data_IF_984732897149
#
_entry.id   IF_984732897149
#
_cell.length_a   1.000
_cell.length_b   1.000
_cell.length_c   1.000
_cell.angle_alpha   90.00
_cell.angle_beta   90.00
_cell.angle_gamma   90.00
#
_symmetry.space_group_name_H-M   'P 1'
#
loop_
_entity.id
_entity.type
_entity.pdbx_description
1 polymer ?
#
# COMPACT_ATOMS: atom_id res chain seq x y z
N UNK A 1 4.26 -21.47 -23.14
CA UNK A 1 5.45 -21.04 -23.60
C UNK A 1 4.27 -19.33 -23.24
N UNK A 2 4.38 -18.67 -22.07
CA UNK A 2 4.14 -17.63 -21.88
C UNK A 2 5.03 -16.65 -22.15
N UNK A 3 4.22 -16.01 -23.37
CA UNK A 3 4.64 -15.04 -23.78
C UNK A 3 5.29 -13.79 -22.63
N UNK A 4 6.63 -13.58 -22.86
CA UNK A 4 6.96 -12.27 -22.04
C UNK A 4 6.56 -11.18 -22.76
N UNK A 5 5.25 -10.89 -22.08
CA UNK A 5 5.00 -9.15 -22.61
C UNK A 5 5.94 -8.03 -21.91
N UNK A 6 6.72 -7.50 -22.81
CA UNK A 6 7.37 -6.62 -22.57
C UNK A 6 6.74 -5.19 -21.74
N UNK A 7 7.68 -5.08 -20.24
CA UNK A 7 7.19 -4.62 -18.98
C UNK A 7 6.33 -3.18 -19.80
N UNK A 8 4.75 -3.19 -19.28
CA UNK A 8 4.17 -2.16 -19.97
C UNK A 8 4.63 -0.75 -19.18
N UNK A 9 4.66 0.08 -20.35
CA UNK A 9 5.23 1.53 -20.18
C UNK A 9 4.28 2.18 -18.96
N UNK A 10 4.74 2.79 -18.22
CA UNK A 10 3.68 2.90 -16.90
C UNK A 10 3.89 4.28 -16.76
N UNK A 11 3.30 5.20 -16.28
CA UNK A 11 3.43 6.79 -16.11
C UNK A 11 4.88 7.24 -14.93
N UNK A 12 5.28 7.99 -15.51
CA UNK A 12 6.71 8.95 -14.54
C UNK A 12 5.96 10.11 -14.27
N UNK A 13 5.91 10.45 -12.50
CA UNK A 13 5.90 11.19 -12.38
C UNK A 13 6.81 12.56 -12.28
N UNK A 14 7.39 13.28 -12.48
CA UNK A 14 8.39 14.42 -11.45
C UNK A 14 7.97 15.69 -10.78
N UNK A 15 7.64 15.59 -9.71
CA UNK A 15 7.27 16.13 -8.74
C UNK A 15 7.46 17.07 -7.92
N UNK A 16 7.63 18.72 -7.54
CA UNK A 16 7.91 19.64 -6.87
C UNK A 16 7.13 19.99 -5.80
N UNK A 17 7.05 19.46 -4.73
CA UNK A 17 6.10 20.10 -3.66
C UNK A 17 6.93 21.07 -2.23
N UNK A 18 5.99 21.92 -2.25
CA UNK A 18 6.46 22.94 -0.63
C UNK A 18 5.73 22.60 0.16
N UNK A 19 5.94 22.09 1.08
CA UNK A 19 4.65 21.96 2.48
C UNK A 19 4.90 23.44 2.86
N UNK A 20 3.73 23.65 3.38
CA UNK A 20 3.97 24.94 4.59
C UNK A 20 2.99 24.06 5.65
N UNK A 21 3.80 23.37 6.90
CA UNK A 21 3.21 22.78 7.51
C UNK A 21 2.28 23.69 8.58
N UNK A 22 2.55 24.58 8.85
CA UNK A 22 1.69 25.75 9.58
C UNK A 22 0.38 26.09 9.04
N UNK A 23 0.47 26.29 7.49
CA UNK A 23 -0.48 26.62 7.23
C UNK A 23 -1.68 26.00 6.42
N UNK A 24 -1.00 24.00 7.18
CA UNK A 24 -1.70 22.52 6.47
C UNK A 24 -1.77 22.65 4.73
N UNK A 25 -0.71 23.40 4.26
CA UNK A 25 -1.33 23.54 3.19
C UNK A 25 -0.07 22.83 2.38
N UNK A 26 0.04 22.56 1.14
CA UNK A 26 1.17 21.79 0.35
C UNK A 26 0.65 22.46 -1.62
N UNK A 27 1.61 23.50 -2.25
CA UNK A 27 1.71 23.89 -3.27
C UNK A 27 2.76 23.23 -4.05
N UNK A 28 2.06 21.97 -4.97
CA UNK A 28 2.67 21.17 -6.15
C UNK A 28 2.57 21.79 -7.41
N UNK A 29 4.13 21.19 -8.27
CA UNK A 29 4.24 21.24 -9.60
C UNK A 29 4.44 19.87 -9.86
N UNK A 30 3.77 19.90 -10.73
CA UNK A 30 3.57 17.98 -11.48
C UNK A 30 3.96 17.91 -12.95
N UNK A 31 5.04 17.57 -13.51
CA UNK A 31 4.85 16.57 -15.08
C UNK A 31 4.24 15.27 -14.63
N UNK A 32 4.08 14.69 -15.84
CA UNK A 32 3.37 13.38 -15.84
C UNK A 32 3.48 13.11 -16.87
N UNK A 33 4.53 12.28 -17.58
CA UNK A 33 4.75 11.14 -18.59
C UNK A 33 3.97 10.19 -18.78
N UNK A 34 2.40 10.22 -19.52
CA UNK A 34 1.75 9.07 -19.31
C UNK A 34 1.74 8.34 -20.40
N UNK A 35 2.20 7.17 -20.97
CA UNK A 35 1.97 5.92 -21.72
C UNK A 35 0.51 5.91 -22.17
N UNK A 36 -0.33 6.22 -22.94
CA UNK A 36 -1.30 6.20 -23.61
C UNK A 36 -1.49 4.46 -24.12
N UNK A 37 -2.82 3.84 -23.24
CA UNK A 37 -2.92 2.62 -23.76
C UNK A 37 -4.13 2.95 -24.63
N UNK A 38 -5.00 2.04 -25.10
CA UNK A 38 -6.42 2.03 -25.55
C UNK A 38 -7.34 2.03 -25.08
N UNK A 39 -7.75 1.86 -24.00
CA UNK A 39 -8.81 2.97 -22.86
C UNK A 39 -8.13 4.09 -22.46
N UNK A 40 -7.11 4.54 -22.43
CA UNK A 40 -6.76 6.29 -22.08
C UNK A 40 -7.05 7.21 -23.29
N UNK A 41 -7.10 6.28 -24.90
CA UNK A 41 -7.06 7.67 -26.52
C UNK A 41 -8.35 8.31 -26.05
N UNK A 42 -9.30 8.18 -25.20
CA UNK A 42 -10.70 8.86 -25.49
C UNK A 42 -10.71 10.07 -24.35
N UNK A 43 -10.30 9.24 -23.00
CA UNK A 43 -10.00 9.90 -21.79
C UNK A 43 -9.01 9.47 -20.94
N UNK A 44 -8.23 10.40 -19.98
CA UNK A 44 -7.51 9.79 -18.90
C UNK A 44 -8.63 10.12 -17.23
N UNK A 45 -8.79 9.22 -16.44
CA UNK A 45 -9.10 9.54 -15.38
C UNK A 45 -8.58 9.67 -13.90
N UNK A 46 -7.92 10.86 -13.28
CA UNK A 46 -7.16 10.90 -12.42
C UNK A 46 -8.32 11.31 -11.00
N UNK A 47 -7.56 11.02 -10.27
CA UNK A 47 -8.32 11.29 -8.43
C UNK A 47 -7.30 12.82 -7.80
N UNK A 48 -7.55 13.73 -7.20
CA UNK A 48 -7.19 14.75 -6.90
C UNK A 48 -7.54 14.72 -5.24
N UNK A 49 -7.28 14.96 -4.15
CA UNK A 49 -7.72 15.49 -3.17
C UNK A 49 -8.67 16.79 -3.49
N UNK A 50 -10.03 16.99 -2.83
CA UNK A 50 -11.37 17.53 -2.94
C UNK A 50 -10.97 19.09 -2.77
N UNK A 51 -9.97 19.20 -1.59
CA UNK A 51 -9.29 20.62 -1.58
C UNK A 51 -7.99 21.04 -2.82
N UNK A 52 -7.72 20.24 -3.86
CA UNK A 52 -7.02 20.79 -4.75
C UNK A 52 -7.43 21.77 -5.96
N UNK A 53 -7.09 22.96 -5.36
CA UNK A 53 -7.28 24.18 -5.90
C UNK A 53 -6.21 24.66 -7.36
N UNK A 54 -6.84 24.16 -8.46
CA UNK A 54 -6.18 23.69 -9.97
C UNK A 54 -5.62 25.16 -10.27
N UNK A 55 -4.31 25.52 -10.62
CA UNK A 55 -4.02 26.54 -11.11
C UNK A 55 -4.05 26.65 -12.45
N UNK A 56 -3.57 25.73 -13.08
CA UNK A 56 -2.95 25.46 -14.67
C UNK A 56 -3.04 23.71 -14.42
N UNK A 57 -3.73 23.34 -16.08
CA UNK A 57 -3.35 22.34 -16.48
C UNK A 57 -3.19 22.00 -17.62
N UNK A 58 -2.25 21.55 -17.66
CA UNK A 58 -1.97 21.65 -19.79
C UNK A 58 -1.07 20.69 -20.05
N UNK A 59 -1.39 19.52 -21.44
CA UNK A 59 -1.27 18.67 -22.23
C UNK A 59 -0.08 19.19 -23.43
N UNK A 60 0.95 18.53 -23.58
CA UNK A 60 1.67 18.34 -24.82
C UNK A 60 0.63 18.14 -26.56
N UNK A 61 -0.41 17.83 -26.30
CA UNK A 61 -1.60 17.45 -26.94
C UNK A 61 -2.63 18.23 -26.47
N UNK A 62 -3.51 18.49 -27.80
CA UNK A 62 -4.90 19.40 -27.74
C UNK A 62 -5.90 18.65 -26.74
N UNK A 63 -5.86 18.90 -25.89
CA UNK A 63 -7.10 18.73 -24.49
C UNK A 63 -7.92 19.66 -23.98
N UNK A 64 -8.80 18.92 -23.38
CA UNK A 64 -9.43 19.77 -22.08
C UNK A 64 -9.86 19.27 -21.20
N UNK A 65 -10.29 19.65 -20.10
CA UNK A 65 -10.79 18.71 -18.47
C UNK A 65 -11.68 19.57 -17.77
N UNK A 66 -12.20 18.62 -16.78
CA UNK A 66 -13.16 19.17 -16.32
C UNK A 66 -12.81 18.30 -14.67
N UNK A 67 -13.34 18.71 -13.91
CA UNK A 67 -13.64 18.74 -12.44
C UNK A 67 -15.11 17.76 -12.30
N UNK A 68 -14.82 16.60 -11.54
CA UNK A 68 -16.40 16.30 -11.01
C UNK A 68 -16.16 15.57 -9.91
N UNK A 69 -16.70 15.64 -8.72
CA UNK A 69 -17.45 14.79 -7.59
C UNK A 69 -18.92 13.47 -7.67
N UNK A 70 -18.47 12.62 -6.98
CA UNK A 70 -17.41 12.37 -6.42
C UNK A 70 -16.06 11.36 -7.26
N UNK A 71 -15.61 11.45 -6.42
CA UNK A 71 -13.87 9.98 -7.44
C UNK A 71 -14.44 8.62 -7.45
N UNK A 72 -14.51 7.80 -8.35
CA UNK A 72 -14.55 6.87 -8.71
C UNK A 72 -13.28 5.86 -7.90
N UNK A 73 -12.59 6.50 -7.24
CA UNK A 73 -11.27 5.69 -6.78
C UNK A 73 -11.89 5.37 -4.93
N UNK A 74 -12.02 4.35 -4.99
CA UNK A 74 -13.14 4.32 -3.62
C UNK A 74 -12.03 4.35 -2.18
N UNK A 75 -10.76 4.04 -2.28
CA UNK A 75 -9.69 4.36 -1.17
C UNK A 75 -9.59 5.84 -0.67
N UNK A 76 -10.09 6.66 -1.70
CA UNK A 76 -9.73 8.11 -1.35
C UNK A 76 -11.50 8.73 -1.64
N UNK A 77 -12.23 8.75 -0.73
CA UNK A 77 -13.75 9.41 -0.42
C UNK A 77 -13.51 10.91 -0.69
N UNK A 78 -12.97 11.36 -0.46
CA UNK A 78 -12.60 12.90 -0.47
C UNK A 78 -12.32 13.15 -1.56
N UNK A 79 -11.91 12.29 -2.52
CA UNK A 79 -11.20 12.86 -3.77
C UNK A 79 -12.19 13.30 -4.99
N UNK A 80 -11.99 14.36 -5.59
CA UNK A 80 -12.61 14.52 -6.87
C UNK A 80 -11.94 14.04 -8.17
N UNK A 81 -12.87 13.69 -8.94
CA UNK A 81 -12.10 12.90 -10.72
C UNK A 81 -12.12 14.34 -11.48
N UNK A 82 -10.73 14.74 -11.73
CA UNK A 82 -9.87 15.10 -12.73
C UNK A 82 -10.41 14.08 -14.49
N UNK A 83 -10.97 15.15 -15.50
CA UNK A 83 -11.41 13.90 -16.45
C UNK A 83 -10.36 14.66 -17.50
N UNK A 84 -10.06 14.15 -18.53
CA UNK A 84 -8.69 14.77 -19.25
C UNK A 84 -8.95 14.22 -20.47
N UNK A 85 -9.40 14.87 -21.78
CA UNK A 85 -9.99 14.59 -22.91
C UNK A 85 -9.80 14.92 -23.91
N UNK A 86 -9.34 14.55 -25.06
CA UNK A 86 -9.00 15.01 -26.20
C UNK A 86 -9.58 15.91 -26.73
N UNK A 87 -9.24 17.49 -26.92
CA UNK A 87 -10.11 18.70 -27.60
C UNK A 87 -10.75 18.15 -28.73
N UNK A 88 -10.69 17.16 -29.73
CA UNK A 88 -11.15 16.83 -31.33
C UNK A 88 -11.00 15.02 -31.21
N UNK A 89 -11.88 14.34 -31.26
CA UNK A 89 -11.60 12.77 -31.87
C UNK A 89 -10.89 11.86 -30.65
N UNK A 90 -9.64 11.94 -30.97
CA UNK A 90 -8.88 10.52 -29.99
C UNK A 90 -7.15 10.86 -30.13
N UNK A 91 -6.38 10.69 -29.09
CA UNK A 91 -4.97 10.58 -29.63
C UNK A 91 -4.86 9.47 -29.97
N UNK A 92 -5.52 9.37 -31.41
CA UNK A 92 -4.79 7.52 -32.15
C UNK A 92 -3.94 7.42 -32.18
N UNK A 93 -2.78 8.21 -32.98
CA UNK A 93 -1.47 8.45 -32.81
C UNK A 93 -0.54 8.40 -32.18
N UNK A 94 -1.15 9.29 -30.89
CA UNK A 94 0.05 9.57 -29.91
C UNK A 94 0.46 8.23 -28.93
N UNK A 95 1.92 7.70 -28.82
CA UNK A 95 2.38 6.99 -28.30
C UNK A 95 2.14 7.15 -26.13
N UNK A 96 2.10 8.48 -26.14
CA UNK A 96 2.15 8.96 -24.73
C UNK A 96 1.69 10.55 -24.73
N UNK A 97 1.12 11.03 -23.74
CA UNK A 97 1.39 12.50 -23.41
C UNK A 97 1.81 13.09 -22.14
N UNK A 98 1.92 14.63 -22.15
CA UNK A 98 2.87 14.99 -20.92
C UNK A 98 2.02 15.80 -20.21
N UNK A 99 1.67 15.66 -19.15
CA UNK A 99 0.81 16.65 -18.65
C UNK A 99 1.41 17.63 -17.38
N UNK A 100 1.32 18.52 -17.54
CA UNK A 100 1.60 19.52 -16.37
C UNK A 100 0.84 20.17 -16.05
N UNK A 101 1.14 20.49 -14.71
CA UNK A 101 0.07 20.65 -13.31
C UNK A 101 0.63 21.70 -12.63
N UNK A 102 -0.14 22.81 -12.13
CA UNK A 102 -0.18 23.07 -11.02
C UNK A 102 -1.46 23.51 -10.00
N UNK A 103 -0.89 23.28 -8.83
CA UNK A 103 -2.04 23.17 -8.01
C UNK A 103 -1.71 23.12 -6.70
N UNK A 104 -2.49 23.64 -5.34
CA UNK A 104 -2.53 23.57 -4.12
C UNK A 104 -3.50 22.47 -3.50
N UNK A 105 -3.05 21.84 -2.52
CA UNK A 105 -4.21 21.45 -1.39
C UNK A 105 -3.87 21.50 0.21
N UNK A 106 -4.68 21.56 0.49
CA UNK A 106 -5.24 21.57 2.05
C UNK A 106 -5.74 20.98 2.58
N UNK A 107 -4.80 20.00 3.60
CA UNK A 107 -4.98 18.90 4.64
C UNK A 107 -5.23 18.33 6.17
N UNK A 108 -6.61 19.34 6.51
CA UNK A 108 -6.43 19.14 7.78
C UNK A 108 -7.15 17.50 8.60
N UNK A 109 -7.04 17.53 10.08
CA UNK A 109 -7.31 16.63 10.56
C UNK A 109 -8.88 16.23 10.48
N UNK A 110 -9.68 16.92 10.20
CA UNK A 110 -10.91 17.54 10.56
C UNK A 110 -12.06 16.89 9.40
N UNK A 111 -11.25 16.05 7.99
CA UNK A 111 -12.05 15.75 6.92
C UNK A 111 -13.28 14.57 7.43
N UNK A 112 -14.36 14.64 6.82
CA UNK A 112 -15.17 13.31 6.76
C UNK A 112 -14.69 12.31 6.04
N UNK A 113 -14.55 11.29 6.13
CA UNK A 113 -14.12 10.16 5.50
C UNK A 113 -13.66 9.01 6.04
N UNK A 114 -13.61 7.85 5.31
CA UNK A 114 -13.54 6.32 5.80
C UNK A 114 -11.95 6.52 6.54
N UNK A 115 -11.27 7.32 6.32
CA UNK A 115 -9.81 6.76 7.07
C UNK A 115 -9.62 8.31 7.89
N UNK A 116 -11.13 9.11 8.15
CA UNK A 116 -10.37 10.26 9.35
C UNK A 116 -10.51 10.18 10.94
N UNK A 117 -11.01 8.55 11.06
CA UNK A 117 -11.01 8.20 12.30
C UNK A 117 -9.32 7.39 12.50
N UNK A 118 -8.68 7.98 11.72
CA UNK A 118 -7.07 7.08 11.78
C UNK A 118 -6.40 8.43 11.25
N UNK A 119 -6.77 9.59 11.38
CA UNK A 119 -5.69 10.64 10.84
C UNK A 119 -4.44 10.07 9.97
N UNK A 120 -5.20 9.70 9.12
CA UNK A 120 -4.17 9.79 7.76
C UNK A 120 -4.22 10.60 7.45
N UNK A 121 -3.15 11.04 6.51
CA UNK A 121 -3.45 12.62 5.72
C UNK A 121 -3.84 13.91 6.16
N UNK A 122 -3.00 13.89 6.94
CA UNK A 122 -2.73 15.60 7.17
C UNK A 122 -1.06 16.19 7.02
N UNK A 123 -1.47 17.30 6.83
CA UNK A 123 -0.18 18.45 6.98
C UNK A 123 -0.73 19.18 8.00
N UNK A 124 0.50 19.02 9.00
CA UNK A 124 0.50 19.89 10.66
C UNK A 124 2.03 20.21 10.82
N UNK A 125 2.15 21.39 11.80
CA UNK A 125 3.33 20.97 12.38
C UNK A 125 4.25 20.77 12.88
N UNK A 126 3.51 19.36 13.61
CA UNK A 126 4.10 18.64 14.39
C UNK A 126 4.23 17.03 13.56
N UNK A 127 3.35 16.81 12.49
CA UNK A 127 3.29 15.69 11.19
C UNK A 127 2.57 16.31 10.27
N UNK A 128 3.39 15.81 9.16
CA UNK A 128 2.56 15.36 7.40
C UNK A 128 3.16 14.20 6.99
N UNK A 129 1.47 13.55 7.06
CA UNK A 129 1.66 12.19 6.48
C UNK A 129 0.46 12.72 5.31
N UNK A 130 0.95 12.14 4.09
CA UNK A 130 0.13 12.28 2.71
C UNK A 130 0.70 10.81 1.84
N UNK A 131 -0.34 10.50 1.18
CA UNK A 131 -0.47 9.23 0.70
C UNK A 131 -1.71 8.80 -0.41
N UNK A 132 -1.95 7.28 -1.33
CA UNK A 132 -2.75 7.41 -1.96
C UNK A 132 -4.41 7.47 -1.41
N UNK A 133 -4.68 8.19 -0.15
CA UNK A 133 -5.67 7.65 0.62
C UNK A 133 -6.18 9.49 0.82
N UNK A 134 -5.33 10.10 0.70
CA UNK A 134 -5.55 11.25 0.41
C UNK A 134 -4.80 11.88 -1.20
N UNK A 135 -5.37 12.15 -2.15
CA UNK A 135 -4.42 11.91 -3.19
C UNK A 135 -4.05 13.20 -3.23
N UNK A 136 -2.99 13.54 -2.86
CA UNK A 136 -2.03 14.74 -3.40
C UNK A 136 -1.45 15.04 -4.02
N UNK A 137 -1.38 14.02 -4.99
CA UNK A 137 -0.73 13.79 -6.39
C UNK A 137 -1.68 13.42 -7.41
N UNK A 138 -1.62 13.61 -8.75
CA UNK A 138 -2.94 13.16 -9.61
C UNK A 138 -2.88 11.31 -9.66
N UNK A 139 -3.75 10.92 -8.96
CA UNK A 139 -3.71 9.05 -8.68
C UNK A 139 -4.76 8.53 -9.63
N UNK A 140 -3.76 7.69 -10.56
CA UNK A 140 -5.06 7.13 -11.85
C UNK A 140 -5.93 6.57 -11.17
N UNK A 141 -7.34 6.41 -11.31
CA UNK A 141 -8.85 6.15 -11.02
C UNK A 141 -8.35 4.54 -10.90
N UNK A 142 -7.77 4.10 -12.22
CA UNK A 142 -7.70 1.92 -12.12
C UNK A 142 -6.48 2.29 -11.39
N UNK A 143 -5.84 3.16 -10.66
CA UNK A 143 -4.57 2.33 -9.60
C UNK A 143 -3.30 1.72 -10.12
N UNK A 144 -3.46 2.02 -11.41
CA UNK A 144 -2.15 1.92 -11.82
C UNK A 144 -0.51 1.95 -11.69
N UNK A 145 0.13 1.29 -11.48
CA UNK A 145 2.10 1.30 -11.00
C UNK A 145 2.21 2.84 -12.13
N UNK A 146 3.09 2.88 -11.10
CA UNK A 146 3.62 4.22 -11.83
C UNK A 146 5.13 4.59 -11.12
N UNK A 147 6.11 5.08 -11.88
CA UNK A 147 7.55 5.11 -11.16
C UNK A 147 7.19 7.29 -10.91
N UNK A 148 8.21 7.51 -10.20
CA UNK A 148 8.56 8.68 -9.76
C UNK A 148 9.88 9.43 -9.40
N UNK A 149 9.96 10.46 -9.17
CA UNK A 149 10.45 11.46 -8.78
C UNK A 149 10.01 12.70 -8.04
N UNK A 150 10.36 12.85 -6.71
CA UNK A 150 10.08 13.98 -5.28
C UNK A 150 10.67 15.06 -5.10
N UNK A 151 11.28 16.12 -5.56
CA UNK A 151 11.38 17.31 -4.80
C UNK A 151 10.77 17.71 -3.58
N UNK A 152 11.07 17.50 -2.38
CA UNK A 152 9.80 18.23 -1.52
C UNK A 152 11.24 19.28 -0.58
N UNK A 153 10.62 20.54 -0.60
CA UNK A 153 10.91 21.32 0.29
C UNK A 153 10.10 21.47 1.73
N UNK A 154 10.26 21.80 2.56
CA UNK A 154 9.05 22.26 3.86
C UNK A 154 9.79 23.88 4.55
N UNK A 155 8.48 24.70 4.47
CA UNK A 155 9.11 25.61 5.42
C UNK A 155 9.04 26.39 6.56
N UNK A 156 9.11 25.12 7.83
CA UNK A 156 9.97 24.55 8.62
C UNK A 156 11.11 24.06 8.96
N UNK A 157 11.80 23.52 7.76
CA UNK A 157 12.80 22.84 7.59
C UNK A 157 12.80 21.36 8.13
N UNK A 158 11.61 21.10 8.36
CA UNK A 158 11.07 19.39 8.43
C UNK A 158 12.14 18.05 7.81
N UNK A 159 12.55 17.60 8.45
CA UNK A 159 12.80 15.88 7.68
C UNK A 159 11.91 14.93 7.09
N UNK A 160 11.99 14.93 5.81
CA UNK A 160 11.17 14.22 4.93
C UNK A 160 11.73 13.04 4.84
N UNK A 161 10.17 12.04 4.86
CA UNK A 161 10.57 10.52 4.47
C UNK A 161 9.57 10.12 3.71
N UNK A 162 9.74 9.14 2.75
CA UNK A 162 9.27 8.22 1.96
C UNK A 162 9.39 6.99 1.68
N UNK A 163 8.40 6.11 0.71
CA UNK A 163 9.04 4.74 0.38
C UNK A 163 10.11 5.47 -1.12
N UNK A 164 11.22 4.28 -1.18
CA UNK A 164 12.12 3.92 -2.20
C UNK A 164 13.34 5.09 -1.78
N UNK A 165 14.56 5.69 -2.81
CA UNK A 165 15.44 5.89 -2.13
C UNK A 165 15.66 7.47 -2.31
N UNK A 166 16.37 7.70 -1.22
CA UNK A 166 16.04 9.19 -0.52
C UNK A 166 17.18 10.12 -0.42
N UNK A 167 17.43 11.48 -1.00
CA UNK A 167 18.59 11.87 -0.76
C UNK A 167 18.32 13.67 -0.32
N UNK A 168 19.25 14.13 0.36
CA UNK A 168 19.13 15.58 0.94
C UNK A 168 19.64 16.06 -0.43
N UNK A 169 18.97 17.48 -0.86
CA UNK A 169 19.18 18.43 -1.70
C UNK A 169 19.47 19.69 -1.15
N UNK A 170 19.99 20.99 -1.80
CA UNK A 170 20.74 22.15 -1.00
C UNK A 170 19.56 22.78 -0.21
N UNK A 171 17.92 22.53 -0.75
CA UNK A 171 16.98 22.72 -0.33
C UNK A 171 15.77 22.51 0.19
N UNK A 172 15.98 21.16 0.55
CA UNK A 172 15.41 19.82 1.23
C UNK A 172 15.52 18.87 0.51
N UNK A 173 14.79 17.87 0.07
CA UNK A 173 15.19 16.31 -0.13
C UNK A 173 14.56 15.73 -1.51
N UNK A 174 15.09 14.91 -1.94
CA UNK A 174 14.76 14.51 -3.14
C UNK A 174 14.17 12.90 -2.91
N UNK A 175 13.33 12.35 -3.89
CA UNK A 175 13.37 11.02 -2.94
C UNK A 175 12.37 10.61 -4.86
N UNK A 176 13.20 9.30 -4.82
CA UNK A 176 13.09 8.15 -6.28
C UNK A 176 12.18 6.73 -5.94
N UNK A 177 11.26 6.54 -6.83
CA UNK A 177 11.06 5.10 -6.39
C UNK A 177 12.11 4.44 -7.23
N UNK A 178 11.94 2.94 -6.17
CA UNK A 178 13.17 2.45 -6.96
C UNK A 178 12.44 1.24 -8.07
N UNK A 179 11.06 1.45 -8.10
CA UNK A 179 10.45 1.00 -8.61
C UNK A 179 9.09 0.88 -8.98
N UNK A 180 8.32 0.61 -10.05
CA UNK A 180 6.67 1.06 -10.56
C UNK A 180 5.83 0.43 -8.84
N UNK A 181 5.31 1.67 -8.47
CA UNK A 181 4.64 1.63 -7.47
C UNK A 181 2.94 1.91 -7.45
N UNK A 182 2.13 2.30 -6.57
CA UNK A 182 0.25 2.55 -6.54
C UNK A 182 0.71 4.04 -5.80
N UNK A 183 1.39 4.26 -4.97
CA UNK A 183 1.48 5.38 -4.09
C UNK A 183 2.66 6.16 -4.45
N UNK A 184 2.62 6.88 -3.95
CA UNK A 184 3.61 8.33 -3.59
C UNK A 184 3.61 9.01 -1.98
N UNK A 185 4.39 8.10 -0.93
CA UNK A 185 3.63 8.40 0.29
C UNK A 185 4.78 9.41 0.62
N UNK A 186 4.59 10.71 1.40
CA UNK A 186 5.11 11.45 1.70
C UNK A 186 4.71 12.23 3.28
N UNK A 187 6.18 11.66 4.07
CA UNK A 187 5.91 12.26 5.55
C UNK A 187 7.21 13.29 5.78
N UNK A 188 6.58 14.59 7.12
CA UNK A 188 7.71 15.21 7.07
C UNK A 188 7.15 15.45 8.85
N UNK A 189 8.19 15.78 9.70
CA UNK A 189 8.04 16.31 10.68
C UNK A 189 9.25 17.20 11.26
N UNK A 190 9.26 17.98 11.94
CA UNK A 190 10.46 18.73 12.52
C UNK A 190 11.62 17.90 13.30
N UNK A 191 11.31 17.11 14.30
CA UNK A 191 12.21 16.27 14.26
C UNK A 191 11.97 14.67 14.55
N UNK A 192 12.28 14.23 13.32
CA UNK A 192 12.61 12.69 13.42
C UNK A 192 13.73 12.22 14.10
N UNK A 193 13.12 11.21 14.46
CA UNK A 193 14.68 10.51 15.59
C UNK A 193 14.44 9.06 14.43
N UNK A 194 15.51 8.55 14.70
CA UNK A 194 16.01 7.32 14.03
C UNK A 194 16.44 5.99 14.83
N UNK A 195 16.09 5.19 15.23
CA UNK A 195 17.19 3.86 15.40
C UNK A 195 17.88 3.42 14.45
N UNK A 196 18.94 3.04 13.95
CA UNK A 196 19.33 2.13 12.97
C UNK A 196 19.51 0.54 13.58
N UNK A 197 18.94 -0.46 12.96
CA UNK A 197 18.96 -1.35 13.01
C UNK A 197 19.93 -2.26 11.93
N UNK A 198 19.70 -3.42 11.98
CA UNK A 198 20.75 -4.55 10.87
C UNK A 198 19.51 -4.30 9.09
N UNK A 199 18.87 -4.55 9.90
CA UNK A 199 17.64 -4.84 8.14
C UNK A 199 16.63 -3.61 8.60
N UNK A 200 16.48 -3.19 9.35
CA UNK A 200 15.14 -1.99 8.97
C UNK A 200 16.23 -0.61 9.83
N UNK A 201 15.03 0.32 9.83
CA UNK A 201 15.42 1.44 10.47
C UNK A 201 13.80 1.49 11.17
N UNK A 202 13.85 2.22 12.58
CA UNK A 202 12.71 2.35 12.90
C UNK A 202 12.90 4.13 13.28
N UNK A 203 11.70 4.78 12.69
CA UNK A 203 11.56 6.39 12.85
C UNK A 203 10.53 6.53 13.54
N UNK A 204 10.61 7.48 14.39
CA UNK A 204 9.17 8.15 15.48
C UNK A 204 9.30 9.98 15.87
N UNK A 205 8.80 10.14 15.74
CA UNK A 205 8.46 11.56 16.43
C UNK A 205 8.78 11.97 17.57
N UNK A 206 8.26 11.46 19.22
CA UNK A 206 8.15 11.40 20.44
C UNK A 206 9.38 10.89 21.16
N UNK A 207 9.96 11.28 22.09
CA UNK A 207 10.80 10.63 22.97
C UNK A 207 9.94 9.41 23.78
N UNK A 208 9.07 9.60 24.24
CA UNK A 208 7.67 8.55 24.84
C UNK A 208 7.39 7.13 23.81
N UNK A 209 7.81 7.84 22.53
CA UNK A 209 7.53 6.42 21.42
C UNK A 209 9.03 5.90 21.53
N UNK A 210 10.06 5.99 22.35
CA UNK A 210 11.43 5.25 22.23
C UNK A 210 11.12 3.83 22.35
N UNK A 211 11.03 3.51 23.60
CA UNK A 211 10.43 2.15 24.58
C UNK A 211 10.10 1.56 22.81
N UNK A 212 8.73 1.92 22.52
CA UNK A 212 7.84 1.12 21.58
C UNK A 212 8.92 0.98 19.79
N UNK A 213 9.74 1.75 20.15
CA UNK A 213 10.34 2.19 18.73
C UNK A 213 11.46 0.64 18.75
N UNK A 214 12.27 0.74 19.70
CA UNK A 214 13.15 -0.65 20.22
C UNK A 214 12.83 -1.57 20.29
N UNK A 215 11.80 -2.24 21.11
CA UNK A 215 10.94 -3.31 20.66
C UNK A 215 10.39 -3.66 19.29
N UNK A 216 9.49 -2.33 18.50
CA UNK A 216 9.52 -2.65 16.90
C UNK A 216 10.49 -3.02 16.33
N UNK A 217 11.60 -2.34 16.56
CA UNK A 217 12.88 -2.59 15.49
C UNK A 217 13.01 -4.26 16.04
N UNK A 218 13.28 -4.58 17.04
CA UNK A 218 13.47 -6.49 17.19
C UNK A 218 13.03 -7.24 17.11
N UNK A 219 11.32 -6.89 16.58
CA UNK A 219 10.81 -7.70 16.08
C UNK A 219 10.38 -7.72 15.09
N UNK A 220 10.74 -6.67 14.25
CA UNK A 220 10.82 -6.20 12.61
C UNK A 220 12.10 -7.24 11.99
N UNK A 221 12.97 -7.10 12.63
CA UNK A 221 14.24 -7.33 12.32
C UNK A 221 14.19 -8.84 12.26
N UNK A 222 13.61 -9.23 13.46
CA UNK A 222 13.00 -11.13 13.62
C UNK A 222 12.29 -11.00 12.09
N UNK A 223 11.18 -10.29 11.89
CA UNK A 223 10.26 -10.93 10.89
C UNK A 223 10.81 -10.82 9.62
N UNK A 224 11.75 -10.13 9.08
CA UNK A 224 12.27 -10.03 8.08
C UNK A 224 13.25 -11.23 8.11
N UNK A 225 13.86 -11.68 8.83
CA UNK A 225 14.76 -12.75 8.67
C UNK A 225 14.22 -14.01 8.30
N UNK A 226 13.08 -14.45 9.13
CA UNK A 226 11.99 -14.84 10.01
C UNK A 226 11.42 -15.71 7.86
N UNK A 227 11.19 -14.64 7.69
CA UNK A 227 10.02 -14.39 6.33
C UNK A 227 11.16 -14.39 4.87
N UNK A 228 12.50 -14.07 5.27
CA UNK A 228 12.95 -14.23 4.12
C UNK A 228 14.11 -15.75 3.99
N UNK A 229 14.00 -15.86 5.25
CA UNK A 229 14.36 -17.69 5.43
C UNK A 229 12.96 -18.68 4.56
N UNK A 230 11.72 -18.01 4.60
CA UNK A 230 10.60 -18.90 4.36
C UNK A 230 10.32 -18.74 3.13
N UNK A 231 10.03 -17.69 2.94
CA UNK A 231 9.68 -17.28 1.15
C UNK A 231 10.39 -16.67 0.20
N UNK A 232 11.85 -16.10 0.37
CA UNK A 232 12.89 -15.94 -0.03
C UNK A 232 13.74 -14.49 0.04
N UNK A 233 14.62 -13.77 -0.15
CA UNK A 233 14.73 -12.80 0.03
C UNK A 233 14.14 -12.18 -0.91
N UNK A 234 14.02 -10.87 -0.46
CA UNK A 234 13.81 -9.61 -1.14
C UNK A 234 14.57 -9.14 -2.04
N UNK A 235 14.62 -8.49 -3.07
CA UNK A 235 15.41 -8.31 -4.48
C UNK A 235 15.93 -7.10 -4.18
N UNK A 236 15.58 -6.06 -3.44
CA UNK A 236 15.61 -4.83 -2.83
C UNK A 236 16.66 -4.93 -1.62
N UNK A 237 17.78 -4.56 -1.61
CA UNK A 237 18.62 -5.07 -0.57
C UNK A 237 18.73 -3.24 0.53
N UNK A 238 17.61 -2.29 0.29
CA UNK A 238 17.24 -0.96 1.17
C UNK A 238 16.73 -1.51 2.24
N UNK A 239 17.39 -1.30 3.50
CA UNK A 239 16.62 -1.22 4.65
C UNK A 239 15.21 -1.06 4.65
N UNK A 240 14.55 -1.83 5.37
CA UNK A 240 12.71 -1.37 5.09
C UNK A 240 13.15 -0.21 6.40
N UNK A 241 11.96 1.05 6.17
CA UNK A 241 11.53 2.13 7.03
C UNK A 241 10.48 1.52 7.43
N UNK A 242 10.37 1.03 8.86
CA UNK A 242 9.25 1.49 9.89
C UNK A 242 9.02 2.78 10.15
N UNK A 243 8.09 3.24 10.34
CA UNK A 243 7.56 4.52 11.08
C UNK A 243 6.43 4.12 11.65
N UNK A 244 6.85 4.92 12.94
CA UNK A 244 5.42 5.49 14.25
C UNK A 244 4.88 6.31 14.20
N UNK A 245 3.98 6.35 13.63
CA UNK A 245 3.09 7.91 12.82
C UNK A 245 2.86 8.51 14.56
N UNK A 246 2.57 9.34 15.13
CA UNK A 246 2.01 9.72 15.88
C UNK A 246 0.15 9.84 15.90
N UNK A 247 -0.40 9.16 15.43
CA UNK A 247 -1.89 9.00 15.50
C UNK A 247 -2.33 8.07 16.58
N UNK A 248 -3.63 8.88 17.14
CA UNK A 248 -3.70 8.22 18.01
C UNK A 248 -5.01 6.82 18.15
N UNK A 249 -5.11 6.73 16.77
CA UNK A 249 -6.54 5.53 16.13
C UNK A 249 -5.29 5.51 14.88
N UNK A 250 -6.11 4.30 14.19
CA UNK A 250 -5.73 3.41 12.64
C UNK A 250 -5.11 2.55 12.56
N UNK A 251 -5.16 1.95 11.46
CA UNK A 251 -3.96 1.00 11.34
C UNK A 251 -3.06 1.47 10.45
N UNK A 252 -1.97 0.07 10.23
CA UNK A 252 -0.91 0.22 9.78
C UNK A 252 -1.40 0.27 8.08
N UNK A 253 -0.37 0.69 7.17
CA UNK A 253 -0.09 0.07 6.00
C UNK A 253 1.56 -0.07 5.44
N UNK A 254 1.76 -0.76 4.57
CA UNK A 254 2.82 -0.79 3.71
C UNK A 254 3.11 -0.60 2.73
N UNK A 255 4.19 0.03 2.14
CA UNK A 255 4.52 0.89 0.61
C UNK A 255 5.99 -0.04 0.48
N UNK A 256 6.64 -0.15 -0.59
CA UNK A 256 8.23 -0.80 -1.50
C UNK A 256 9.07 -0.24 0.07
N UNK A 257 9.28 -0.88 0.50
CA UNK A 257 10.53 -0.67 1.34
C UNK A 257 10.02 0.45 2.78
N UNK A 258 8.74 0.60 3.08
CA UNK A 258 8.07 1.43 4.46
C UNK A 258 6.84 0.67 4.53
N UNK A 259 6.72 0.81 6.21
CA UNK A 259 5.90 0.40 7.03
C UNK A 259 5.54 1.46 7.92
N UNK A 260 4.53 1.68 7.82
CA UNK A 260 3.77 2.57 8.63
C UNK A 260 2.78 1.44 9.68
N UNK A 261 3.12 2.48 11.12
CA UNK A 261 2.44 1.62 12.53
C UNK A 261 1.64 2.82 12.94
N UNK A 262 0.86 2.92 14.51
CA UNK A 262 0.73 3.41 15.37
C UNK A 262 0.81 3.11 16.54
N UNK A 263 0.94 3.92 17.36
CA UNK A 263 1.26 3.73 18.87
C UNK A 263 0.17 3.31 19.80
N UNK A 264 -0.60 3.31 19.39
CA UNK A 264 -1.77 2.17 19.82
C UNK A 264 -1.83 0.77 19.69
N UNK A 265 -1.51 -0.10 18.36
CA UNK A 265 -0.98 -0.86 17.66
C UNK A 265 0.10 -1.52 18.47
N UNK A 266 1.34 -0.63 19.08
CA UNK A 266 2.45 -1.22 19.83
C UNK A 266 2.05 -1.69 21.17
N UNK A 267 0.90 -1.03 21.67
CA UNK A 267 0.57 -0.79 23.06
C UNK A 267 0.85 -1.96 23.81
N UNK A 268 0.04 -3.36 23.02
CA UNK A 268 -0.24 -4.30 23.49
C UNK A 268 0.71 -5.31 23.13
N UNK A 269 1.58 -6.60 23.46
CA UNK A 269 2.84 -7.41 22.60
C UNK A 269 2.27 -8.31 21.91
N UNK A 270 0.72 -8.84 21.69
CA UNK A 270 0.25 -9.82 21.04
C UNK A 270 -0.15 -9.08 19.66
N UNK A 271 -1.00 -8.08 20.34
CA UNK A 271 -1.39 -7.41 19.04
C UNK A 271 -0.13 -6.17 17.93
N UNK A 272 0.74 -5.69 18.86
CA UNK A 272 1.84 -4.94 18.47
C UNK A 272 2.80 -5.90 17.01
N UNK A 273 2.75 -7.38 17.55
CA UNK A 273 3.71 -8.40 16.83
C UNK A 273 2.41 -9.27 15.46
N UNK A 274 1.92 -9.18 15.54
CA UNK A 274 0.52 -9.32 14.99
C UNK A 274 0.64 -8.39 13.60
N UNK A 275 0.61 -6.68 14.01
CA UNK A 275 0.59 -5.77 13.02
C UNK A 275 1.98 -5.92 12.26
N UNK A 276 2.74 -5.43 12.95
CA UNK A 276 4.07 -5.78 12.41
C UNK A 276 4.68 -6.96 11.60
N UNK A 277 3.66 -7.90 12.18
CA UNK A 277 4.08 -9.09 10.93
C UNK A 277 2.91 -9.09 10.12
N UNK A 278 1.81 -8.45 10.02
CA UNK A 278 0.97 -8.23 8.58
C UNK A 278 1.57 -7.00 7.49
N UNK A 279 1.91 -5.86 8.27
CA UNK A 279 2.26 -4.78 7.63
C UNK A 279 3.96 -5.49 6.76
N UNK A 280 4.38 -6.34 7.67
CA UNK A 280 5.99 -6.69 6.83
C UNK A 280 5.56 -8.00 5.79
N UNK A 281 4.46 -8.62 5.47
CA UNK A 281 4.25 -9.62 5.16
C UNK A 281 3.84 -9.10 4.08
N UNK A 282 3.74 -7.79 3.43
CA UNK A 282 3.33 -6.95 2.68
C UNK A 282 4.49 -6.83 1.64
N UNK A 283 5.66 -7.13 2.09
CA UNK A 283 6.58 -6.80 1.25
C UNK A 283 6.83 -7.83 0.04
N UNK A 284 6.14 -8.97 0.42
CA UNK A 284 6.62 -10.53 -0.24
C UNK A 284 4.42 -9.97 -0.97
N UNK A 285 3.68 -10.05 -0.02
CA UNK A 285 2.18 -10.49 -0.21
C UNK A 285 1.20 -9.18 -0.84
N UNK A 286 1.48 -8.30 -2.12
CA UNK A 286 1.27 -7.38 -2.70
C UNK A 286 0.83 -6.98 -3.81
N UNK A 287 0.91 -8.65 -4.65
CA UNK A 287 0.73 -7.91 -6.35
C UNK A 287 -0.39 -7.96 -6.96
N UNK A 288 -1.41 -8.96 -6.23
CA UNK A 288 -2.71 -9.23 -6.60
C UNK A 288 -3.45 -7.39 -6.54
N UNK A 289 -4.60 -7.79 -7.63
CA UNK A 289 -5.15 -6.67 -7.50
C UNK A 289 -6.22 -6.07 -6.40
N UNK A 290 -5.80 -5.19 -6.19
CA UNK A 290 -6.64 -4.55 -4.61
C UNK A 290 -7.55 -3.59 -5.11
N UNK A 291 -8.60 -3.96 -6.11
CA UNK A 291 -9.43 -3.22 -6.21
C UNK A 291 -10.77 -4.52 -6.72
N UNK A 292 -10.69 -5.68 -6.40
CA UNK A 292 -11.38 -7.04 -6.73
C UNK A 292 -11.13 -7.57 -5.56
N UNK A 293 -12.04 -8.44 -5.80
CA UNK A 293 -11.93 -9.91 -4.41
C UNK A 293 -10.03 -10.53 -4.25
N UNK A 294 -9.95 -10.78 -5.70
CA UNK A 294 -8.01 -11.36 -5.41
C UNK A 294 -7.28 -10.56 -4.63
N UNK A 295 -7.88 -8.95 -3.91
CA UNK A 295 -7.00 -8.52 -2.94
C UNK A 295 -6.52 -10.04 -1.31
N UNK A 296 -7.52 -11.08 -1.59
CA UNK A 296 -7.49 -12.00 -0.84
C UNK A 296 -6.08 -12.62 -0.32
N UNK A 297 -5.40 -12.34 -1.72
CA UNK A 297 -4.23 -13.23 -1.97
C UNK A 297 -3.26 -12.27 -1.47
N UNK A 298 -3.23 -10.81 -1.37
CA UNK A 298 -2.64 -10.12 -0.31
C UNK A 298 -3.15 -10.19 0.90
N UNK A 299 -4.37 -9.81 1.65
CA UNK A 299 -4.98 -9.38 2.79
C UNK A 299 -4.78 -10.94 3.59
N UNK A 300 -5.37 -11.82 2.90
CA UNK A 300 -5.38 -13.06 3.45
C UNK A 300 -3.78 -14.16 3.84
N UNK A 301 -3.25 -13.94 3.05
CA UNK A 301 -1.55 -14.22 3.15
C UNK A 301 -0.66 -13.44 4.08
N UNK A 302 -0.88 -11.94 3.79
CA UNK A 302 -0.68 -11.16 5.26
C UNK A 302 -0.90 -11.72 6.19
N UNK A 303 -1.78 -11.93 6.73
CA UNK A 303 -2.72 -12.56 7.99
C UNK A 303 -2.52 -13.28 8.64
N UNK A 304 -1.80 -14.75 7.55
CA UNK A 304 -1.87 -16.22 7.53
C UNK A 304 -0.24 -16.02 7.87
N UNK A 305 0.55 -15.28 7.58
CA UNK A 305 2.22 -15.10 7.98
C UNK A 305 1.63 -13.95 9.56
N UNK A 306 0.79 -13.48 9.70
CA UNK A 306 1.47 -12.84 10.84
C UNK A 306 0.84 -13.96 12.00
N UNK A 307 -0.22 -14.62 12.09
CA UNK A 307 -0.83 -16.06 12.97
C UNK A 307 0.45 -16.99 12.81
N UNK A 308 1.16 -17.01 11.98
CA UNK A 308 2.29 -18.18 11.93
C UNK A 308 3.26 -17.15 12.70
N UNK A 309 3.40 -16.12 12.76
CA UNK A 309 4.75 -15.47 13.20
C UNK A 309 4.44 -15.68 14.73
N UNK A 310 2.96 -15.35 15.02
CA UNK A 310 2.84 -15.06 16.55
C UNK A 310 2.93 -16.50 17.23
N UNK A 311 2.71 -17.54 16.30
CA UNK A 311 2.68 -18.91 16.95
C UNK A 311 4.15 -19.10 17.57
N UNK A 312 5.01 -19.24 16.61
CA UNK A 312 6.57 -19.04 16.30
C UNK A 312 7.38 -18.45 17.44
N UNK A 313 6.84 -16.69 17.81
CA UNK A 313 7.51 -16.33 18.45
C UNK A 313 6.56 -16.20 19.83
N UNK A 314 5.29 -16.15 19.62
CA UNK A 314 4.77 -16.02 21.28
C UNK A 314 3.63 -17.56 21.56
N UNK A 315 4.16 -18.52 20.98
CA UNK A 315 3.78 -19.69 21.22
C UNK A 315 2.23 -20.19 20.69
N UNK A 316 1.80 -21.19 20.78
CA UNK A 316 0.44 -22.04 20.29
C UNK A 316 -0.62 -21.05 21.15
N UNK A 317 -0.60 -21.21 21.70
CA UNK A 317 -1.72 -20.71 23.08
C UNK A 317 -2.18 -19.68 22.15
N UNK A 318 -1.55 -17.86 22.10
CA UNK A 318 -1.60 -17.03 21.15
C UNK A 318 -2.12 -17.24 19.93
N UNK A 319 -1.26 -17.84 19.27
CA UNK A 319 -2.05 -18.34 17.96
C UNK A 319 -3.35 -18.67 17.84
N UNK A 320 -3.14 -19.56 18.64
CA UNK A 320 -4.73 -20.47 18.59
C UNK A 320 -6.18 -19.48 19.37
N UNK A 321 -5.60 -18.88 20.24
CA UNK A 321 -6.49 -17.31 20.79
C UNK A 321 -6.93 -16.37 19.36
N UNK A 322 -6.02 -16.20 18.65
CA UNK A 322 -6.66 -15.39 17.53
C UNK A 322 -7.48 -16.09 16.64
N UNK A 323 -6.84 -17.13 16.30
CA UNK A 323 -7.45 -18.35 15.22
C UNK A 323 -9.26 -18.66 15.46
N UNK A 324 -9.70 -18.76 16.98
CA UNK A 324 -10.95 -19.10 17.83
C UNK A 324 -11.79 -17.71 17.40
N UNK A 325 -10.95 -16.12 17.74
CA UNK A 325 -12.07 -15.34 17.85
C UNK A 325 -11.92 -15.00 16.19
N UNK A 326 -10.98 -15.37 14.98
CA UNK A 326 -11.53 -14.96 13.57
C UNK A 326 -12.74 -15.77 13.19
N UNK A 327 -12.81 -17.46 13.91
CA UNK A 327 -13.60 -18.09 13.64
C UNK A 327 -15.27 -17.42 13.95
N UNK A 328 -15.38 -16.79 14.93
CA UNK A 328 -16.76 -16.33 15.83
C UNK A 328 -16.89 -15.02 14.55
N UNK A 329 -16.09 -14.53 14.13
CA UNK A 329 -16.10 -13.40 13.18
C UNK A 329 -16.59 -13.40 12.23
N UNK A 330 -16.55 -14.63 11.49
CA UNK A 330 -16.73 -14.99 10.13
C UNK A 330 -18.15 -15.95 9.83
N UNK A 331 -18.81 -15.90 10.82
CA UNK A 331 -20.28 -16.69 10.90
C UNK A 331 -21.44 -15.84 10.09
N UNK A 332 -21.65 -16.49 9.19
CA UNK A 332 -22.92 -16.09 8.26
C UNK A 332 -22.44 -14.71 7.57
N UNK A 333 -20.63 -14.83 7.05
CA UNK A 333 -19.91 -14.12 5.74
C UNK A 333 -20.13 -14.51 4.39
N UNK A 334 -20.27 -13.64 3.68
CA UNK A 334 -20.47 -13.84 2.13
C UNK A 334 -19.41 -14.69 1.47
N UNK A 335 -18.93 -15.52 0.68
CA UNK A 335 -18.24 -16.23 -0.06
C UNK A 335 -16.61 -15.20 -0.04
N UNK A 336 -15.45 -15.30 -0.67
CA UNK A 336 -14.30 -14.64 -0.92
C UNK A 336 -14.67 -14.56 -2.00
N UNK A 337 -14.66 -15.38 -3.25
CA UNK A 337 -14.86 -15.27 -4.42
C UNK A 337 -16.05 -14.50 -5.13
N UNK A 338 -15.84 -13.60 -5.49
CA UNK A 338 -16.65 -12.39 -6.29
C UNK A 338 -17.25 -11.71 -5.04
N UNK A 339 -16.53 -11.58 -4.07
CA UNK A 339 -16.84 -10.52 -3.30
C UNK A 339 -16.64 -9.06 -4.24
N UNK A 340 -17.39 -8.11 -3.85
CA UNK A 340 -17.04 -6.80 -3.65
C UNK A 340 -16.23 -6.24 -3.09
N UNK A 341 -15.00 -5.30 -3.26
CA UNK A 341 -14.00 -5.03 -2.65
C UNK A 341 -14.66 -3.47 -1.64
N UNK A 342 -15.52 -3.22 -2.05
CA UNK A 342 -16.45 -2.52 -1.19
C UNK A 342 -17.46 -2.60 -0.69
N UNK A 343 -17.72 -4.27 -0.38
CA UNK A 343 -18.84 -4.55 0.63
C UNK A 343 -18.55 -4.41 2.06
N UNK A 344 -19.64 -4.09 3.08
CA UNK A 344 -19.12 -3.85 3.97
C UNK A 344 -18.33 -5.40 5.23
N UNK A 345 -18.36 -6.18 4.43
CA UNK A 345 -17.90 -7.01 4.97
C UNK A 345 -16.32 -7.41 4.10
N UNK A 346 -15.75 -7.12 3.72
CA UNK A 346 -14.47 -7.13 2.45
C UNK A 346 -13.75 -7.15 3.73
N UNK A 347 -13.58 -6.45 4.90
CA UNK A 347 -12.51 -6.52 5.54
C UNK A 347 -11.89 -7.93 6.45
N UNK A 348 -13.58 -8.45 7.17
CA UNK A 348 -13.44 -9.83 7.61
C UNK A 348 -13.83 -11.00 6.53
N UNK A 349 -13.62 -11.06 5.63
CA UNK A 349 -14.20 -11.81 4.55
C UNK A 349 -12.14 -12.00 4.17
N UNK A 350 -11.62 -11.30 3.75
CA UNK A 350 -9.78 -11.08 3.30
C UNK A 350 -9.15 -11.40 4.29
N UNK A 351 -9.52 -10.87 5.66
CA UNK A 351 -8.83 -10.72 6.52
C UNK A 351 -8.78 -12.10 7.31
N UNK A 352 -9.80 -12.55 7.92
CA UNK A 352 -10.30 -13.69 8.74
C UNK A 352 -10.59 -14.66 8.20
N UNK A 353 -11.81 -14.47 7.23
CA UNK A 353 -11.93 -15.97 6.27
C UNK A 353 -10.63 -16.09 5.38
N UNK A 354 -10.38 -15.35 4.63
CA UNK A 354 -9.28 -16.07 4.22
C UNK A 354 -8.05 -16.31 4.96
N UNK A 355 -7.74 -16.32 6.02
CA UNK A 355 -6.59 -16.72 6.53
C UNK A 355 -6.84 -18.13 7.62
N UNK A 356 -8.11 -18.11 7.44
CA UNK A 356 -8.53 -19.34 8.18
C UNK A 356 -8.60 -20.58 7.37
N UNK A 357 -9.53 -20.09 5.83
CA UNK A 357 -8.69 -20.84 4.78
C UNK A 357 -7.50 -21.40 4.19
N UNK A 358 -6.45 -20.51 4.34
CA UNK A 358 -5.42 -20.85 4.50
C UNK A 358 -4.56 -21.59 5.44
N UNK A 359 -5.16 -21.41 6.78
CA UNK A 359 -4.96 -22.41 7.99
C UNK A 359 -5.15 -23.60 7.79
N UNK A 360 -6.69 -24.10 7.33
CA UNK A 360 -6.93 -25.46 7.32
C UNK A 360 -6.44 -25.85 5.94
N UNK A 361 -5.93 -25.32 4.63
CA UNK A 361 -5.07 -25.47 3.61
C UNK A 361 -3.94 -26.11 4.17
N UNK A 362 -3.24 -25.65 5.39
CA UNK A 362 -2.32 -26.19 5.58
C UNK A 362 -1.91 -27.16 6.31
N UNK A 363 -3.34 -27.26 7.39
CA UNK A 363 -3.66 -28.65 7.78
C UNK A 363 -3.83 -29.54 6.75
N UNK A 364 -4.10 -29.78 5.53
CA UNK A 364 -4.64 -29.91 4.51
C UNK A 364 -3.34 -31.15 4.06
N UNK A 365 -2.59 -29.95 3.25
CA UNK A 365 -1.37 -30.48 2.52
C UNK A 365 -0.38 -30.61 3.31
N UNK A 366 0.01 -29.87 4.88
CA UNK A 366 1.05 -30.07 5.58
C UNK A 366 2.10 -29.12 5.56
N UNK A 367 3.48 -29.05 6.57
CA UNK A 367 3.87 -27.51 6.74
C UNK A 367 4.73 -27.43 5.26
N UNK A 368 5.15 -28.80 4.84
CA UNK A 368 6.53 -28.88 3.89
C UNK A 368 5.56 -28.47 2.46
N UNK A 369 4.63 -28.93 2.18
CA UNK A 369 3.19 -28.30 0.97
C UNK A 369 3.10 -26.86 0.98
N UNK A 370 2.49 -26.28 1.98
CA UNK A 370 2.62 -25.31 2.37
C UNK A 370 3.95 -24.01 2.13
N UNK A 371 4.72 -24.47 2.75
CA UNK A 371 5.88 -23.69 2.49
C UNK A 371 6.53 -23.46 1.20
N UNK A 372 6.65 -24.67 0.58
CA UNK A 372 6.32 -24.73 -0.93
C UNK A 372 5.45 -24.12 -1.72
N UNK A 373 4.73 -23.63 -1.10
CA UNK A 373 3.50 -22.99 -2.16
C UNK A 373 3.61 -21.53 -1.52
N UNK A 374 4.25 -20.70 -0.54
CA UNK A 374 4.64 -19.71 -0.57
C UNK A 374 5.48 -19.12 -0.68
N UNK A 375 6.52 -19.96 -0.88
CA UNK A 375 7.88 -19.34 -0.90
C UNK A 375 7.18 -19.63 -3.48
N UNK A 376 6.80 -20.65 -3.88
CA UNK A 376 6.97 -20.29 -5.34
C UNK A 376 5.56 -19.36 -5.15
N UNK A 377 5.28 -19.59 -5.41
CA UNK A 377 3.57 -17.82 -5.28
C UNK A 377 4.60 -16.66 -5.45
N UNK A 378 5.27 -16.38 -4.15
CA UNK A 378 6.89 -15.32 -4.37
C UNK A 378 7.01 -15.02 -5.36
N UNK A 379 8.26 -16.14 -5.48
CA UNK A 379 8.98 -16.54 -6.78
C UNK A 379 8.51 -16.55 -7.91
N UNK A 380 7.42 -16.91 -8.15
CA UNK A 380 6.42 -17.10 -9.76
C UNK A 380 5.33 -15.82 -10.00
N UNK A 381 5.63 -14.68 -8.49
CA UNK A 381 5.08 -13.78 -8.92
C UNK A 381 2.90 -13.95 -9.11
N UNK A 382 2.93 -14.86 -8.37
CA UNK A 382 1.24 -15.02 -8.14
C UNK A 382 0.47 -14.07 -8.11
N UNK A 383 -0.61 -13.43 -9.15
CA UNK A 383 -1.43 -12.38 -8.82
C UNK A 383 -2.87 -12.61 -8.99
N UNK A 384 -3.23 -13.95 -9.29
CA UNK A 384 -4.54 -14.17 -9.63
C UNK A 384 -4.89 -15.46 -8.57
N UNK A 385 -6.01 -15.82 -8.15
CA UNK A 385 -6.51 -17.09 -7.66
C UNK A 385 -6.56 -18.40 -8.41
N UNK A 386 -7.06 -18.24 -9.79
CA UNK A 386 -6.27 -19.01 -10.91
C UNK A 386 -5.11 -19.63 -10.92
N UNK A 387 -3.94 -19.01 -11.05
CA UNK A 387 -2.31 -18.83 -10.87
C UNK A 387 -2.09 -19.82 -10.00
N UNK A 388 -2.56 -19.37 -8.54
CA UNK A 388 -2.48 -20.09 -7.38
C UNK A 388 -3.08 -21.55 -7.59
N UNK A 389 -4.48 -21.45 -7.43
CA UNK A 389 -4.80 -22.93 -7.89
C UNK A 389 -3.95 -24.03 -8.69
N UNK A 390 -3.42 -23.23 -9.91
CA UNK A 390 -2.82 -24.06 -10.90
C UNK A 390 -1.15 -24.54 -10.23
N UNK A 391 -0.80 -23.47 -9.27
CA UNK A 391 0.15 -23.93 -8.84
C UNK A 391 0.07 -24.86 -7.43
N UNK A 392 -1.16 -24.48 -6.85
CA UNK A 392 -1.34 -25.79 -5.85
C UNK A 392 -1.44 -27.10 -6.39
N UNK A 393 -2.25 -27.12 -7.62
CA UNK A 393 -2.61 -28.79 -8.24
C UNK A 393 -0.89 -29.23 -8.31
N UNK A 394 0.41 -28.51 -8.61
CA UNK A 394 1.53 -28.95 -9.00
C UNK A 394 2.05 -29.54 -7.83
N UNK A 395 1.79 -29.04 -6.56
CA UNK A 395 2.41 -28.86 -5.27
C UNK A 395 1.86 -29.88 -4.60
N UNK A 396 0.71 -30.43 -4.44
CA UNK A 396 -0.52 -30.83 -3.44
C UNK A 396 -1.58 -31.86 -4.42
N UNK A 397 -1.23 -31.40 -5.49
CA UNK A 397 -2.10 -32.19 -6.55
C UNK A 397 -3.93 -31.75 -6.67
N UNK A 398 -4.54 -32.58 -7.62
CA UNK A 398 -6.08 -31.90 -7.58
C UNK A 398 -7.04 -31.96 -6.59
N UNK A 399 -6.53 -32.21 -5.49
CA UNK A 399 -7.58 -32.51 -4.33
C UNK A 399 -7.62 -31.30 -3.88
N UNK A 400 -6.38 -30.88 -3.36
CA UNK A 400 -5.69 -29.65 -2.64
C UNK A 400 -6.58 -28.60 -3.26
N UNK A 401 -6.15 -28.25 -4.76
CA UNK A 401 -6.97 -27.27 -5.55
C UNK A 401 -8.06 -26.76 -5.53
N UNK A 402 -9.05 -28.55 -5.95
CA UNK A 402 -10.60 -28.67 -5.65
C UNK A 402 -11.36 -27.75 -4.39
N UNK A 403 -10.17 -28.61 -3.25
CA UNK A 403 -10.57 -28.04 -1.75
C UNK A 403 -10.76 -26.66 -1.59
N UNK A 404 -9.36 -25.80 -1.85
CA UNK A 404 -9.43 -24.71 -1.87
C UNK A 404 -10.48 -23.81 -2.58
N UNK A 405 -10.50 -23.97 -4.03
CA UNK A 405 -11.59 -23.41 -4.95
C UNK A 405 -13.00 -23.22 -4.24
N UNK A 406 -13.27 -24.55 -3.49
CA UNK A 406 -14.95 -25.20 -2.97
C UNK A 406 -14.91 -24.29 -1.62
N UNK A 407 -13.53 -23.71 -1.19
CA UNK A 407 -13.66 -22.84 0.06
C UNK A 407 -13.67 -21.56 0.62
N UNK A 408 -13.20 -20.92 -1.52
CA UNK A 408 -13.74 -19.72 -1.71
C UNK A 408 -14.94 -19.35 -2.15
N UNK A 409 -15.89 -19.97 -2.33
CA UNK A 409 -17.30 -20.08 -2.82
C UNK A 409 -17.96 -20.53 -1.67
N UNK A 410 -17.38 -20.94 -0.48
CA UNK A 410 -18.33 -21.11 1.12
C UNK A 410 -18.74 -20.22 1.56
#
# INVERSE_FOLDING_TARGET
LTGNRPPQACPHYDLTVRLSPAAGKALVAATIDWPLQPCDRRHLTLALHSSAAIETLRGDLPMRWTVAAPSPVQFAPDAVQLAIEPDAGEWWSAASVRLTMRYSITAQPDSAGYLTAWQVNRISPEWTELGLYTPWFPLAADLREFTYRVRVTSDDGGRCLSAGAMRPIPDGWQVQSLQPDRDCVLISAPDLRIIDGACADVIYASDDHRPLAELALADCEWLLVDYATRFGSLTDTTKLRLVIAPRSKGGGYARHGLVVVTPDGLGDRNLALRWLAHETAHLWWRNADTTTWEDWLNESFAEYCAVTALRRRLGEAIAGALLAAKHERIVGLPPIRGLARNDAHAQPVLYDKGCLVLTGLAGRIGDRAMAELLRRAWQEQVRSTDALLSLLDQIAGKAASEWLSSQLLS
#
